data_IF_349251107031
#
_entry.id   IF_349251107031
#
_cell.length_a   1.000
_cell.length_b   1.000
_cell.length_c   1.000
_cell.angle_alpha   90.00
_cell.angle_beta   90.00
_cell.angle_gamma   90.00
#
_symmetry.space_group_name_H-M   'P 1'
#
loop_
_entity.id
_entity.type
_entity.pdbx_description
1 polymer ?
#
# COMPACT_ATOMS: atom_id res chain seq x y z
N UNK A 1 8.11 -5.07 9.03
CA UNK A 1 6.77 -5.42 9.64
C UNK A 1 6.15 -6.00 9.34
N UNK A 2 5.43 -6.83 9.85
CA UNK A 2 4.40 -7.92 8.81
C UNK A 2 2.92 -6.96 8.74
N UNK A 3 2.85 -6.58 7.20
CA UNK A 3 1.37 -5.65 6.93
C UNK A 3 -0.04 -6.52 7.20
N UNK A 4 0.33 -8.00 5.99
CA UNK A 4 -0.22 -8.85 6.28
C UNK A 4 0.19 -10.81 5.39
N UNK A 5 -0.28 -11.77 6.39
CA UNK A 5 0.15 -13.04 5.66
C UNK A 5 -1.46 -13.58 5.35
N UNK A 6 -1.77 -13.80 4.24
CA UNK A 6 -3.13 -14.20 3.93
C UNK A 6 -3.43 -15.57 2.51
N UNK A 7 -4.37 -16.13 2.59
CA UNK A 7 -4.04 -16.76 1.18
C UNK A 7 -3.06 -17.32 0.13
N UNK A 8 -1.80 -17.21 0.69
CA UNK A 8 -0.86 -17.58 -0.51
C UNK A 8 -0.11 -16.33 -0.30
N UNK A 9 -0.21 -14.87 0.03
CA UNK A 9 0.35 -13.60 0.29
C UNK A 9 0.58 -13.29 1.20
N UNK A 10 2.25 -13.01 1.38
CA UNK A 10 2.60 -11.85 2.33
C UNK A 10 3.18 -10.88 1.74
N UNK A 11 2.83 -9.71 2.60
CA UNK A 11 3.32 -8.38 2.87
C UNK A 11 4.07 -8.05 4.02
N UNK A 12 5.40 -7.69 3.40
CA UNK A 12 5.79 -6.85 4.59
C UNK A 12 6.43 -5.33 4.77
N UNK A 13 6.17 -4.64 4.99
CA UNK A 13 6.91 -3.11 5.63
C UNK A 13 7.93 -3.04 5.93
N UNK A 14 9.23 -2.61 4.92
CA UNK A 14 10.45 -2.26 5.94
C UNK A 14 10.80 -0.57 5.64
N UNK A 15 10.54 0.08 5.38
CA UNK A 15 10.20 1.76 5.60
C UNK A 15 9.36 2.54 4.95
N UNK A 16 8.82 3.46 5.65
CA UNK A 16 7.74 4.81 4.81
C UNK A 16 9.22 6.17 4.57
N UNK A 17 8.94 6.93 3.74
CA UNK A 17 9.43 8.18 3.25
C UNK A 17 8.83 9.13 2.79
N UNK A 18 8.91 10.14 3.55
CA UNK A 18 8.20 11.45 2.76
C UNK A 18 9.29 12.01 1.93
N UNK A 19 8.85 11.86 0.26
CA UNK A 19 9.50 12.60 -0.64
C UNK A 19 9.47 13.92 -0.96
N UNK A 20 10.37 14.69 -2.09
CA UNK A 20 10.46 15.75 -2.77
C UNK A 20 8.73 16.22 -2.77
N UNK A 21 8.37 15.26 -3.53
CA UNK A 21 7.00 15.84 -4.54
C UNK A 21 6.43 15.55 -3.31
N UNK A 22 6.04 15.61 -1.86
CA UNK A 22 4.87 15.29 -1.42
C UNK A 22 4.31 14.01 -0.89
N UNK A 23 5.16 13.37 -1.52
CA UNK A 23 4.18 11.48 -1.35
C UNK A 23 4.69 11.26 -0.31
N UNK A 24 3.69 10.07 0.24
CA UNK A 24 4.82 9.27 1.21
C UNK A 24 4.74 7.77 0.52
N UNK A 25 5.91 7.38 0.98
CA UNK A 25 6.46 6.10 -0.02
C UNK A 25 6.60 4.88 1.06
N UNK A 26 6.09 4.07 0.42
CA UNK A 26 6.09 2.55 1.46
C UNK A 26 7.16 1.48 0.59
N UNK A 27 8.03 1.36 0.98
CA UNK A 27 8.64 0.13 0.38
C UNK A 27 8.31 -1.34 1.08
N UNK A 28 8.20 -2.26 0.43
CA UNK A 28 7.78 -3.45 1.01
C UNK A 28 8.21 -4.82 0.37
N UNK A 29 8.21 -5.63 0.88
CA UNK A 29 8.56 -7.22 0.37
C UNK A 29 7.35 -7.78 0.12
N UNK A 30 7.05 -8.64 -1.29
CA UNK A 30 5.96 -9.55 -1.66
C UNK A 30 6.14 -10.75 -2.08
N UNK A 31 5.73 -11.90 -1.04
CA UNK A 31 5.12 -12.76 -1.51
C UNK A 31 4.01 -13.38 -2.47
N UNK A 32 4.34 -14.05 -3.31
CA UNK A 32 2.98 -14.64 -3.78
C UNK A 32 3.54 -16.50 -4.10
N UNK A 33 2.51 -17.21 -3.62
CA UNK A 33 1.80 -18.36 -3.38
C UNK A 33 0.99 -18.80 -4.29
N UNK A 34 0.29 -18.06 -4.69
CA UNK A 34 -1.34 -18.14 -4.71
C UNK A 34 -1.39 -19.09 -5.95
N UNK A 35 -0.64 -19.66 -6.63
CA UNK A 35 -0.54 -20.69 -7.91
C UNK A 35 -0.67 -19.64 -8.93
N UNK A 36 -1.15 -18.09 -8.87
CA UNK A 36 -1.44 -17.26 -10.07
C UNK A 36 -0.85 -16.22 -10.16
N UNK A 37 -0.68 -15.68 -10.80
CA UNK A 37 -0.35 -13.64 -10.99
C UNK A 37 -1.09 -13.17 -10.50
N UNK A 38 -0.64 -12.21 -9.18
CA UNK A 38 -1.54 -11.08 -8.44
C UNK A 38 -1.46 -9.91 -8.99
N UNK A 39 -2.44 -8.71 -9.20
CA UNK A 39 -2.19 -7.25 -8.81
C UNK A 39 -2.55 -7.56 -7.51
N UNK A 40 -1.65 -5.85 -6.72
CA UNK A 40 -2.55 -5.68 -5.60
C UNK A 40 -2.89 -3.80 -5.69
N UNK A 41 -3.70 -3.49 -5.23
CA UNK A 41 -4.21 -1.85 -4.91
C UNK A 41 -4.58 -1.43 -3.54
N UNK A 42 -3.98 -0.18 -3.89
CA UNK A 42 -4.33 0.53 -2.31
C UNK A 42 -5.72 1.52 -2.76
N UNK A 43 -6.14 1.21 -1.82
CA UNK A 43 -7.30 1.97 -1.77
C UNK A 43 -8.36 2.72 -0.10
N UNK A 44 -8.85 3.14 -0.14
CA UNK A 44 -9.53 3.73 0.97
C UNK A 44 -8.24 4.56 2.29
N UNK A 45 -7.42 5.46 1.54
CA UNK A 45 -5.89 5.72 2.52
C UNK A 45 -6.58 6.48 3.01
N UNK A 46 -6.14 7.03 4.37
CA UNK A 46 -6.33 8.23 5.34
C UNK A 46 -4.49 8.06 5.62
N UNK A 47 -4.05 9.28 6.21
CA UNK A 47 -3.08 9.61 6.67
C UNK A 47 -3.59 10.51 7.94
N UNK A 48 -3.42 10.13 8.94
CA UNK A 48 -4.27 10.92 10.67
C UNK A 48 -5.82 11.79 9.81
N UNK A 49 -6.60 10.90 9.70
CA UNK A 49 -7.64 10.95 9.51
C UNK A 49 -8.17 11.61 8.23
N UNK A 50 -7.08 11.96 7.23
CA UNK A 50 -7.24 12.72 6.23
C UNK A 50 -6.99 11.48 5.17
N UNK A 51 -8.27 11.94 3.87
CA UNK A 51 -7.97 10.65 2.87
C UNK A 51 -6.49 11.46 1.97
N UNK A 52 -6.26 9.93 1.07
CA UNK A 52 -5.25 10.12 0.36
C UNK A 52 -5.84 9.45 -1.04
N UNK A 53 -5.13 9.27 -1.70
CA UNK A 53 -4.75 8.82 -3.35
C UNK A 53 -3.94 7.64 -3.15
N UNK A 54 -4.47 6.54 -3.05
CA UNK A 54 -3.41 5.08 -2.67
C UNK A 54 -2.57 4.94 -4.33
N UNK A 55 -1.61 4.80 -5.04
CA UNK A 55 -0.84 4.34 -5.95
C UNK A 55 -0.15 3.57 -5.82
N UNK A 56 -0.04 2.79 -7.02
CA UNK A 56 0.71 1.46 -7.43
C UNK A 56 0.28 0.49 -6.66
N UNK A 57 0.33 -0.93 -7.26
CA UNK A 57 1.72 -2.15 -7.09
C UNK A 57 1.49 -2.36 -8.45
N UNK A 58 2.52 -3.33 -8.95
CA UNK A 58 2.78 -4.10 -10.32
C UNK A 58 1.65 -5.83 -10.41
N UNK A 59 2.13 -6.19 -11.28
CA UNK A 59 1.94 -7.48 -11.51
C UNK A 59 2.79 -8.28 -10.43
N UNK A 60 2.80 -9.63 -9.49
CA UNK A 60 3.45 -10.24 -9.15
C UNK A 60 3.64 -11.58 -9.01
N UNK A 61 4.09 -12.42 -10.12
CA UNK A 61 4.14 -13.33 -10.47
C UNK A 61 4.31 -14.45 -9.23
N UNK A 62 3.44 -15.96 -9.36
CA UNK A 62 3.58 -16.61 -8.40
C UNK A 62 4.71 -17.42 -8.24
N UNK A 63 5.31 -17.78 -6.89
CA UNK A 63 6.38 -18.37 -6.51
C UNK A 63 7.55 -17.30 -6.30
N UNK A 64 7.43 -15.90 -6.28
CA UNK A 64 8.26 -14.82 -6.41
C UNK A 64 7.78 -13.88 -5.02
N UNK A 65 9.40 -13.66 -4.79
CA UNK A 65 9.34 -12.68 -4.13
C UNK A 65 10.50 -11.64 -4.14
N UNK A 66 9.69 -10.35 -4.25
CA UNK A 66 10.61 -9.32 -4.39
C UNK A 66 10.57 -7.70 -3.87
N UNK A 67 10.99 -7.18 -3.83
CA UNK A 67 10.93 -5.48 -3.33
C UNK A 67 10.17 -4.89 -4.43
N UNK A 68 8.87 -4.09 -3.51
CA UNK A 68 8.33 -3.19 -4.93
C UNK A 68 7.72 -1.92 -3.47
N UNK A 69 7.08 -0.97 -4.10
CA UNK A 69 6.56 0.36 -3.79
C UNK A 69 5.45 0.30 -3.46
N UNK A 70 4.77 0.93 -2.56
CA UNK A 70 3.38 1.87 -3.02
C UNK A 70 3.28 3.29 -3.02
N UNK A 71 2.65 4.14 -2.93
CA UNK A 71 2.88 5.47 -2.97
C UNK A 71 1.11 5.93 -2.02
N UNK A 72 1.24 7.32 -1.01
CA UNK A 72 0.10 7.53 -0.73
C UNK A 72 0.62 9.17 -0.61
N UNK A 73 -0.86 9.68 -1.67
CA UNK A 73 -0.52 11.09 -2.26
C UNK A 73 -1.42 11.97 -1.91
N UNK A 74 -1.86 13.02 -1.42
CA UNK A 74 -2.74 14.21 -1.24
C UNK A 74 -4.03 14.15 -2.41
N UNK A 75 -4.88 14.48 -2.43
CA UNK A 75 -5.44 14.25 -3.21
C UNK A 75 -5.41 15.46 -4.12
N UNK A 76 -5.63 15.28 -5.68
CA UNK A 76 -5.22 16.58 -6.69
C UNK A 76 -6.13 17.71 -6.21
N UNK A 77 -5.09 18.93 -6.38
CA UNK A 77 -6.21 20.17 -6.01
C UNK A 77 -6.17 21.19 -4.61
N UNK A 78 -5.67 19.26 -3.68
CA UNK A 78 -6.08 19.78 -1.82
C UNK A 78 -4.50 20.10 -1.54
N UNK A 79 -3.24 20.16 -2.39
CA UNK A 79 -1.94 19.93 -1.97
C UNK A 79 -2.04 20.52 -0.55
N UNK A 80 -2.44 21.89 -0.41
CA UNK A 80 -1.90 22.62 1.00
C UNK A 80 -2.77 22.55 2.11
N UNK A 81 -3.93 21.18 2.22
CA UNK A 81 -4.28 20.35 3.59
C UNK A 81 -3.22 19.11 3.98
N UNK A 82 -2.69 19.19 3.11
CA UNK A 82 -1.39 17.80 3.60
C UNK A 82 -0.08 18.16 4.16
N UNK A 83 -0.33 19.69 3.86
CA UNK A 83 1.43 19.70 4.16
C UNK A 83 2.39 20.35 5.77
N UNK A 84 1.26 19.60 6.90
CA UNK A 84 1.95 19.57 8.45
C UNK A 84 1.38 18.20 8.59
N UNK A 85 0.81 17.68 8.11
CA UNK A 85 0.09 16.34 8.37
C UNK A 85 1.52 14.96 7.96
N UNK A 86 1.90 15.46 7.00
CA UNK A 86 2.98 15.02 6.14
C UNK A 86 3.79 14.77 6.92
N UNK A 87 4.43 16.05 7.28
CA UNK A 87 5.87 16.33 8.05
C UNK A 87 6.24 14.74 9.63
N UNK A 88 4.82 14.85 10.29
CA UNK A 88 5.01 14.19 11.18
C UNK A 88 3.60 13.15 11.31
N UNK A 89 2.86 12.29 10.68
CA UNK A 89 1.99 11.60 10.58
C UNK A 89 2.13 10.22 11.86
N UNK A 90 0.97 10.58 12.33
CA UNK A 90 1.12 9.77 13.75
C UNK A 90 0.58 8.09 13.12
N UNK A 91 -0.51 8.18 12.25
CA UNK A 91 -1.10 7.07 12.11
C UNK A 91 -1.24 7.04 10.59
N UNK A 92 -1.48 5.73 9.54
CA UNK A 92 -2.08 5.11 8.56
C UNK A 92 -2.74 4.35 8.61
N UNK A 93 -3.90 4.60 7.51
CA UNK A 93 -4.46 3.47 7.31
C UNK A 93 -5.07 3.29 5.93
N UNK A 94 -4.90 1.95 5.05
CA UNK A 94 -5.15 1.61 4.29
C UNK A 94 -5.82 0.49 3.52
N UNK A 95 -6.24 -0.23 2.55
CA UNK A 95 -6.99 -1.17 2.16
C UNK A 95 -6.32 -1.68 1.06
N UNK A 96 -5.57 -3.00 0.90
CA UNK A 96 -5.03 -3.48 0.13
C UNK A 96 -6.21 -4.31 -0.59
N UNK A 97 -6.38 -4.04 -1.82
CA UNK A 97 -7.31 -5.09 -2.82
C UNK A 97 -6.09 -6.30 -3.97
N UNK A 98 -6.14 -7.57 -3.23
CA UNK A 98 -5.49 -8.25 -3.47
C UNK A 98 -6.23 -8.87 -5.34
N UNK A 99 -5.71 -8.81 -6.34
CA UNK A 99 -6.48 -8.94 -7.50
C UNK A 99 -5.71 -10.66 -8.44
N UNK A 100 -6.54 -11.20 -9.04
CA UNK A 100 -5.92 -12.13 -9.87
C UNK A 100 -6.03 -11.59 -11.34
N UNK A 101 -4.87 -11.24 -11.57
CA UNK A 101 -4.66 -10.66 -13.00
C UNK A 101 -5.10 -11.59 -14.34
N UNK A 102 -5.39 -12.54 -13.93
CA UNK A 102 -5.60 -13.21 -15.27
C UNK A 102 -7.32 -13.44 -15.06
N UNK A 103 -7.84 -14.20 -13.94
CA UNK A 103 -9.67 -14.40 -13.67
C UNK A 103 -10.12 -12.53 -14.03
N UNK A 104 -9.59 -12.13 -13.29
CA UNK A 104 -10.10 -10.37 -13.04
C UNK A 104 -11.28 -10.28 -12.07
N UNK A 105 -10.91 -11.12 -11.11
CA UNK A 105 -11.58 -11.22 -10.02
C UNK A 105 -10.53 -10.86 -8.56
N UNK A 106 -11.49 -9.94 -7.88
CA UNK A 106 -10.85 -9.38 -6.33
C UNK A 106 -10.74 -11.12 -5.83
N UNK A 107 -9.51 -11.10 -5.12
CA UNK A 107 -9.33 -12.58 -4.18
C UNK A 107 -9.58 -12.10 -2.90
N UNK A 108 -8.99 -11.13 -2.11
CA UNK A 108 -9.26 -10.78 -0.89
C UNK A 108 -9.17 -8.98 -0.73
N UNK A 109 -9.59 -8.19 0.18
CA UNK A 109 -9.47 -7.64 0.87
C UNK A 109 -8.64 -7.21 2.45
N UNK A 110 -7.89 -6.36 2.00
CA UNK A 110 -7.12 -6.25 4.16
C UNK A 110 -6.64 -4.86 4.22
N UNK A 111 -7.59 -4.54 5.11
CA UNK A 111 -7.30 -3.70 5.91
C UNK A 111 -5.91 -3.80 6.94
N UNK A 112 -5.43 -2.40 6.61
CA UNK A 112 -4.23 -2.00 7.48
C UNK A 112 -4.08 -1.36 8.47
N UNK A 113 -3.62 -1.11 9.48
CA UNK A 113 -3.52 0.00 10.42
C UNK A 113 -1.95 0.16 11.08
N UNK A 114 -1.38 1.58 10.74
CA UNK A 114 -0.51 1.35 11.50
C UNK A 114 -0.09 2.73 12.00
N UNK A 115 0.90 2.87 13.28
CA UNK A 115 0.72 3.31 14.10
C UNK A 115 2.28 3.94 14.43
N UNK A 116 2.73 5.36 13.89
CA UNK A 116 4.04 6.02 13.91
C UNK A 116 4.63 5.69 15.35
N UNK A 117 5.98 4.77 15.74
CA UNK A 117 6.18 5.47 17.33
C UNK A 117 7.01 6.93 17.39
#
# INVERSE_FOLDING_TARGET
MILFDRDGVRMALNWIDLIEDGSLYFDVLVENSTGREICIYVKDSYVDGVEMDGFDLYPVPDGKTFWNSFTLKPLEGQEELYGDILKNPREFSFTFEVWDTEAHETMFLQAVSLVAE
#
